data_IF_278859851389
#
_entry.id   IF_278859851389
#
_cell.length_a   1.000
_cell.length_b   1.000
_cell.length_c   1.000
_cell.angle_alpha   90.00
_cell.angle_beta   90.00
_cell.angle_gamma   90.00
#
_symmetry.space_group_name_H-M   'P 1'
#
loop_
_entity.id
_entity.type
_entity.pdbx_description
1 polymer ?
#
# COMPACT_ATOMS: atom_id res chain seq x y z
N UNK A 1 -28.40 -81.71 33.70
CA UNK A 1 -28.71 -81.23 32.31
C UNK A 1 -28.77 -79.59 32.05
N UNK A 2 -28.03 -78.84 31.21
CA UNK A 2 -27.94 -77.34 30.29
C UNK A 2 -27.97 -76.68 31.31
N UNK A 3 -27.27 -75.89 31.05
CA UNK A 3 -27.15 -73.97 30.93
C UNK A 3 -27.09 -74.15 29.60
N UNK A 4 -27.61 -72.73 29.07
CA UNK A 4 -27.01 -71.22 28.63
C UNK A 4 -27.07 -70.00 29.29
N UNK A 5 -26.19 -69.31 29.73
CA UNK A 5 -25.92 -68.17 28.81
C UNK A 5 -26.36 -67.15 27.86
N UNK A 6 -26.93 -66.10 28.43
CA UNK A 6 -26.95 -65.23 27.82
C UNK A 6 -25.83 -63.74 27.79
N UNK A 7 -25.32 -63.03 27.18
CA UNK A 7 -23.99 -61.86 27.05
C UNK A 7 -24.57 -60.56 26.95
N UNK A 8 -23.50 -60.25 27.86
CA UNK A 8 -22.60 -58.73 27.30
C UNK A 8 -23.09 -57.85 26.75
N UNK A 9 -24.60 -57.18 26.05
CA UNK A 9 -24.70 -55.69 25.58
C UNK A 9 -24.19 -54.81 25.63
N UNK A 10 -22.89 -54.53 25.36
CA UNK A 10 -21.69 -53.17 25.34
C UNK A 10 -22.64 -52.09 25.14
N UNK A 11 -21.87 -51.03 26.09
CA UNK A 11 -22.45 -49.58 25.91
C UNK A 11 -22.31 -49.11 24.13
N UNK A 12 -22.75 -48.59 23.83
CA UNK A 12 -22.68 -48.14 22.35
C UNK A 12 -23.52 -46.73 22.18
N UNK A 13 -23.46 -46.11 23.43
CA UNK A 13 -24.27 -44.56 23.37
C UNK A 13 -23.25 -43.15 23.70
N UNK A 14 -21.76 -43.51 22.83
CA UNK A 14 -21.10 -42.30 22.81
C UNK A 14 -20.52 -42.44 21.32
N UNK A 15 -21.51 -42.41 20.01
CA UNK A 15 -20.74 -42.03 19.03
C UNK A 15 -21.83 -41.23 18.08
N UNK A 16 -22.44 -40.28 18.91
CA UNK A 16 -23.18 -39.39 18.01
C UNK A 16 -22.51 -37.84 18.26
N UNK A 17 -21.25 -37.79 18.53
CA UNK A 17 -20.78 -36.48 18.49
C UNK A 17 -20.15 -36.52 16.87
N UNK A 18 -21.78 -34.81 16.78
CA UNK A 18 -22.06 -33.99 15.89
C UNK A 18 -20.68 -34.25 14.99
N UNK A 19 -19.95 -34.40 14.26
CA UNK A 19 -19.30 -34.11 13.05
C UNK A 19 -19.83 -32.52 12.62
N UNK A 20 -19.44 -31.76 13.74
CA UNK A 20 -19.35 -30.44 12.92
C UNK A 20 -18.32 -30.19 12.08
N UNK A 21 -18.71 -29.66 10.32
CA UNK A 21 -17.63 -29.54 9.98
C UNK A 21 -16.41 -27.77 10.65
N UNK A 22 -15.70 -28.78 10.71
CA UNK A 22 -14.49 -28.01 11.32
C UNK A 22 -14.54 -26.47 10.06
N UNK A 23 -14.28 -25.09 10.73
CA UNK A 23 -14.37 -23.99 9.76
C UNK A 23 -13.24 -24.02 9.38
N UNK A 24 -13.37 -24.21 7.95
CA UNK A 24 -12.75 -24.40 6.12
C UNK A 24 -11.43 -23.46 7.13
N UNK A 25 -10.38 -23.23 7.27
CA UNK A 25 -9.30 -22.27 8.12
C UNK A 25 -8.91 -21.28 6.29
N UNK A 26 -9.69 -20.45 6.47
CA UNK A 26 -8.95 -19.54 5.15
C UNK A 26 -7.87 -19.29 5.65
N UNK A 27 -7.16 -19.99 5.03
CA UNK A 27 -5.43 -19.18 4.68
C UNK A 27 -5.24 -17.61 4.86
N UNK A 28 -4.88 -16.67 5.31
CA UNK A 28 -4.84 -15.48 5.38
C UNK A 28 -3.34 -15.23 4.63
N UNK A 29 -3.84 -15.12 2.99
CA UNK A 29 -2.64 -14.83 2.19
C UNK A 29 -1.84 -13.54 2.64
N UNK A 30 -0.53 -13.65 2.68
CA UNK A 30 0.83 -12.60 3.18
C UNK A 30 0.31 -11.99 2.22
N UNK A 31 -0.17 -10.69 3.14
CA UNK A 31 0.01 -8.94 1.97
C UNK A 31 0.93 -8.73 1.28
N UNK A 32 0.93 -8.65 0.31
CA UNK A 32 1.99 -8.89 -0.70
C UNK A 32 1.80 -6.97 -0.89
N UNK A 33 3.04 -5.89 -0.55
CA UNK A 33 2.67 -4.97 -0.46
C UNK A 33 4.08 -4.17 -1.92
N UNK A 34 3.49 -2.77 -2.46
CA UNK A 34 3.94 -2.51 -3.66
C UNK A 34 4.09 -1.25 -3.23
N UNK A 35 5.25 -0.56 -3.51
CA UNK A 35 6.00 0.43 -3.38
C UNK A 35 6.48 1.46 -4.61
N UNK A 36 5.23 2.01 -5.19
CA UNK A 36 5.60 2.44 -6.21
C UNK A 36 6.31 3.78 -6.35
N UNK A 37 7.24 4.98 -6.78
CA UNK A 37 8.07 5.71 -6.39
C UNK A 37 8.48 6.36 -7.81
N UNK A 38 8.02 7.90 -8.11
CA UNK A 38 9.44 8.70 -9.19
C UNK A 38 9.72 9.51 -8.24
N UNK A 39 11.09 9.73 -9.05
CA UNK A 39 12.11 10.78 -8.46
C UNK A 39 13.49 11.12 -9.31
N UNK A 40 13.38 12.09 -9.13
CA UNK A 40 14.50 13.23 -10.14
C UNK A 40 15.81 13.41 -9.12
N UNK A 41 15.54 13.92 -8.48
CA UNK A 41 16.71 14.54 -7.46
C UNK A 41 17.04 13.61 -6.63
N UNK A 42 16.58 12.57 -6.06
CA UNK A 42 16.74 11.37 -5.48
C UNK A 42 16.00 11.20 -4.21
N UNK A 43 15.19 12.46 -3.78
CA UNK A 43 15.32 12.51 -2.61
C UNK A 43 14.08 11.54 -2.04
N UNK A 44 12.92 11.62 -2.82
CA UNK A 44 11.74 10.88 -3.00
C UNK A 44 11.85 9.26 -3.13
N UNK A 45 13.15 8.94 -4.18
CA UNK A 45 13.88 7.44 -3.61
C UNK A 45 14.32 7.09 -2.01
N UNK A 46 15.22 7.95 -1.60
CA UNK A 46 15.23 7.79 -0.31
C UNK A 46 14.28 7.81 0.73
N UNK A 47 13.23 8.24 0.71
CA UNK A 47 11.90 7.84 1.19
C UNK A 47 11.22 6.64 1.02
N UNK A 48 11.09 6.07 -0.29
CA UNK A 48 10.64 4.99 -0.55
C UNK A 48 11.84 3.73 -0.45
N UNK A 49 13.09 3.83 -0.05
CA UNK A 49 13.70 2.96 -0.11
C UNK A 49 13.60 2.97 2.26
N UNK A 50 13.68 4.16 2.68
CA UNK A 50 13.28 3.88 3.85
C UNK A 50 11.73 3.19 4.23
N UNK A 51 10.83 3.31 2.92
CA UNK A 51 9.58 2.91 3.42
C UNK A 51 9.86 0.95 3.55
N UNK A 52 10.45 0.45 2.06
CA UNK A 52 10.39 -0.69 1.88
C UNK A 52 11.46 -1.41 3.23
N UNK A 53 12.67 -0.97 3.77
CA UNK A 53 13.10 -0.95 4.87
C UNK A 53 12.13 -1.18 5.96
N UNK A 54 11.01 -0.23 6.23
CA UNK A 54 9.91 -0.41 7.21
C UNK A 54 8.89 -1.12 7.19
N UNK A 55 8.39 -1.84 6.00
CA UNK A 55 7.29 -2.29 6.02
C UNK A 55 7.51 -3.43 4.84
N UNK A 56 8.99 -3.54 4.07
CA UNK A 56 8.91 -4.77 3.08
C UNK A 56 8.67 -4.29 1.79
N UNK A 57 8.05 -5.15 0.74
CA UNK A 57 7.17 -4.93 -0.17
C UNK A 57 8.26 -4.90 -1.36
N UNK A 58 7.52 -4.06 -2.67
CA UNK A 58 8.04 -4.76 -3.96
C UNK A 58 8.39 -3.27 -4.52
N UNK A 59 9.82 -2.58 -4.65
CA UNK A 59 9.92 -1.24 -4.78
C UNK A 59 9.79 -1.04 -6.43
N UNK A 60 9.04 -0.45 -7.13
CA UNK A 60 8.74 -0.24 -8.67
C UNK A 60 9.36 1.72 -9.10
N UNK A 61 10.43 1.78 -9.97
CA UNK A 61 10.70 2.77 -9.74
C UNK A 61 9.78 3.64 -10.94
N UNK A 62 9.42 4.94 -11.06
CA UNK A 62 8.72 5.67 -12.63
C UNK A 62 9.70 5.52 -13.42
N UNK A 63 9.93 5.49 -14.71
CA UNK A 63 10.70 6.20 -15.35
C UNK A 63 10.55 6.61 -16.31
N UNK A 64 10.75 7.96 -16.68
CA UNK A 64 9.79 8.93 -17.84
C UNK A 64 10.63 8.00 -18.99
N UNK A 65 9.88 7.95 -19.90
CA UNK A 65 10.50 7.45 -21.69
C UNK A 65 11.76 8.59 -22.37
N UNK A 66 11.28 10.07 -21.75
CA UNK A 66 12.75 10.67 -21.90
C UNK A 66 12.81 11.50 -20.70
N UNK A 67 13.99 11.19 -19.73
CA UNK A 67 14.20 11.59 -18.33
C UNK A 67 14.24 13.04 -18.67
N UNK A 68 13.97 13.85 -17.07
CA UNK A 68 13.70 14.76 -17.01
C UNK A 68 15.54 15.65 -17.51
N UNK A 69 15.33 16.99 -17.70
CA UNK A 69 17.18 17.71 -17.90
C UNK A 69 17.57 17.80 -16.68
N UNK A 70 18.62 17.30 -16.41
CA UNK A 70 19.32 17.67 -14.60
C UNK A 70 19.43 19.27 -14.15
N UNK A 71 19.24 20.18 -15.65
CA UNK A 71 19.16 21.48 -15.03
C UNK A 71 17.91 21.77 -14.79
N UNK A 72 17.68 22.48 -13.19
CA UNK A 72 16.52 22.28 -12.57
C UNK A 72 15.53 23.68 -13.37
N UNK A 73 15.79 24.46 -13.55
CA UNK A 73 14.67 25.19 -14.17
C UNK A 73 14.16 24.87 -16.08
N UNK A 74 15.02 24.09 -17.02
CA UNK A 74 14.37 22.96 -17.57
C UNK A 74 13.11 22.28 -17.48
N UNK A 75 13.69 21.61 -15.76
CA UNK A 75 12.86 20.53 -15.53
C UNK A 75 11.99 21.22 -15.10
N UNK A 76 11.72 22.51 -14.48
CA UNK A 76 10.39 23.24 -14.25
C UNK A 76 9.69 23.63 -15.20
N UNK A 77 10.40 23.95 -16.18
CA UNK A 77 9.86 24.36 -17.70
C UNK A 77 8.98 23.41 -18.45
N UNK A 78 9.63 22.15 -18.64
CA UNK A 78 9.05 21.04 -18.70
C UNK A 78 8.06 20.83 -18.08
N UNK A 79 8.14 20.53 -16.74
CA UNK A 79 7.27 19.70 -15.60
C UNK A 79 5.68 20.88 -15.74
N UNK A 80 6.16 22.30 -15.99
CA UNK A 80 4.91 23.29 -16.45
C UNK A 80 4.11 22.89 -17.47
N UNK A 81 4.75 22.71 -18.80
CA UNK A 81 4.36 22.41 -19.57
C UNK A 81 3.45 20.91 -19.62
N UNK A 82 3.81 19.68 -19.28
CA UNK A 82 3.31 18.56 -18.77
C UNK A 82 1.99 19.16 -17.84
N UNK A 83 2.38 19.59 -16.51
CA UNK A 83 1.04 20.08 -16.25
C UNK A 83 -0.12 20.69 -17.12
N UNK A 84 0.41 21.55 -17.81
CA UNK A 84 -0.75 22.31 -18.58
C UNK A 84 -1.47 21.31 -19.37
N UNK A 85 -0.71 20.58 -20.11
CA UNK A 85 -1.07 19.32 -21.11
C UNK A 85 -1.59 17.84 -20.14
N UNK A 86 -1.66 17.68 -19.43
CA UNK A 86 -2.70 17.05 -18.46
C UNK A 86 -4.38 17.81 -17.58
N UNK A 87 -4.12 18.76 -17.34
CA UNK A 87 -5.11 19.56 -16.91
C UNK A 87 -5.98 20.47 -18.18
N UNK A 88 -5.55 20.78 -19.04
CA UNK A 88 -6.20 21.66 -20.33
C UNK A 88 -6.59 21.11 -21.07
N UNK A 89 -5.75 19.46 -21.51
CA UNK A 89 -5.84 18.40 -22.98
C UNK A 89 -5.96 17.52 -22.53
N UNK A 90 -6.01 16.76 -20.87
CA UNK A 90 -5.98 15.66 -20.39
C UNK A 90 -4.59 14.77 -21.11
N UNK A 91 -3.52 15.50 -21.95
CA UNK A 91 -2.42 14.31 -22.17
C UNK A 91 -1.70 14.20 -21.27
N UNK A 92 -0.83 12.87 -21.39
CA UNK A 92 -0.02 12.40 -19.60
C UNK A 92 1.10 12.35 -20.39
N UNK A 93 2.20 12.95 -20.00
CA UNK A 93 3.76 12.35 -20.47
C UNK A 93 3.96 10.57 -20.62
N UNK A 94 4.54 10.38 -21.32
CA UNK A 94 4.65 8.75 -21.56
C UNK A 94 5.82 8.60 -20.78
N UNK A 95 5.77 7.34 -20.18
CA UNK A 95 6.69 6.31 -18.84
C UNK A 95 7.47 5.38 -19.56
N UNK A 96 8.40 4.80 -18.77
CA UNK A 96 8.68 3.36 -19.91
C UNK A 96 8.23 2.14 -18.79
N UNK A 97 7.70 2.46 -17.59
CA UNK A 97 7.40 1.65 -16.52
C UNK A 97 6.04 1.52 -16.62
N UNK A 98 5.41 0.21 -16.46
CA UNK A 98 4.38 -0.43 -17.28
C UNK A 98 4.60 -1.97 -15.88
N UNK A 99 2.93 -2.25 -14.90
CA UNK A 99 2.70 -3.19 -14.29
C UNK A 99 2.04 -3.73 -15.09
N UNK A 100 2.08 -5.18 -15.42
CA UNK A 100 1.07 -5.75 -16.07
C UNK A 100 0.07 -6.71 -15.42
N UNK A 101 0.01 -6.89 -14.03
CA UNK A 101 -0.50 -7.27 -12.97
C UNK A 101 -0.09 -6.18 -11.75
N UNK A 102 -1.27 -6.15 -10.44
CA UNK A 102 -1.10 -5.81 -9.41
C UNK A 102 -1.96 -6.88 -8.32
N UNK A 103 -2.12 -7.57 -9.00
CA UNK A 103 -3.90 -8.53 -8.09
C UNK A 103 -3.17 -9.15 -6.79
N UNK A 104 -1.78 -9.01 -6.78
CA UNK A 104 -1.24 -9.43 -5.48
C UNK A 104 -1.23 -8.72 -4.43
N UNK A 105 -1.04 -7.87 -5.01
CA UNK A 105 -0.99 -6.35 -3.84
C UNK A 105 -2.39 -5.85 -3.22
N UNK A 106 -2.38 -6.13 -2.11
CA UNK A 106 -3.56 -5.50 -1.24
C UNK A 106 -3.36 -3.95 -1.13
N UNK A 107 -2.37 -3.74 -0.50
CA UNK A 107 -1.74 -2.04 -0.39
C UNK A 107 -0.76 -1.89 -1.34
N UNK A 108 -0.79 -0.15 -2.13
CA UNK A 108 0.12 0.10 -2.76
C UNK A 108 0.41 1.39 -2.26
N UNK A 109 1.42 1.89 -1.70
CA UNK A 109 2.12 2.84 -1.58
C UNK A 109 2.40 3.61 -3.11
N UNK A 110 2.26 4.76 -2.60
CA UNK A 110 2.39 6.05 -3.95
C UNK A 110 3.50 7.35 -3.86
N UNK A 111 4.61 6.94 -3.59
CA UNK A 111 5.95 7.37 -3.19
C UNK A 111 6.23 8.96 -4.64
N UNK A 112 5.76 9.96 -4.13
CA UNK A 112 6.04 11.10 -4.92
C UNK A 112 6.76 12.27 -4.47
N UNK A 113 7.10 13.18 -5.59
CA UNK A 113 7.43 14.81 -4.81
C UNK A 113 6.31 15.55 -5.39
N UNK A 114 6.18 16.84 -4.28
CA UNK A 114 5.43 17.35 -4.64
C UNK A 114 6.15 18.17 -5.74
N UNK A 115 5.12 18.87 -7.40
CA UNK A 115 5.78 19.39 -8.08
C UNK A 115 4.49 20.80 -8.54
N UNK A 116 5.21 21.58 -8.62
CA UNK A 116 4.12 22.78 -9.04
C UNK A 116 3.11 22.40 -8.21
N UNK A 117 2.61 22.38 -6.83
CA UNK A 117 1.44 22.06 -6.34
C UNK A 117 0.65 21.03 -6.72
N UNK A 118 1.37 20.24 -7.64
CA UNK A 118 0.47 18.50 -8.05
C UNK A 118 1.14 17.30 -7.47
N UNK A 119 0.68 16.35 -7.65
CA UNK A 119 1.34 14.98 -8.06
C UNK A 119 2.36 14.87 -9.11
N UNK A 120 3.86 14.67 -8.99
CA UNK A 120 4.51 14.86 -10.03
C UNK A 120 3.75 14.18 -11.46
N UNK A 121 4.35 14.54 -12.36
CA UNK A 121 3.35 14.13 -14.05
C UNK A 121 3.59 12.75 -14.39
N UNK A 122 4.94 12.15 -13.53
CA UNK A 122 4.89 10.90 -14.36
C UNK A 122 4.52 10.39 -13.20
N UNK A 123 4.28 10.30 -12.12
CA UNK A 123 3.50 9.65 -11.60
C UNK A 123 1.74 9.88 -11.51
N UNK A 124 1.29 11.37 -12.00
CA UNK A 124 0.19 10.88 -12.46
C UNK A 124 -0.11 10.22 -13.66
N UNK A 125 0.78 10.40 -14.52
CA UNK A 125 0.44 8.97 -15.62
C UNK A 125 0.27 7.58 -15.17
N UNK A 126 1.96 6.94 -14.58
CA UNK A 126 1.15 5.52 -13.74
C UNK A 126 0.05 5.49 -12.82
N UNK A 127 -0.47 6.39 -12.29
CA UNK A 127 -1.68 6.28 -11.74
C UNK A 127 -3.00 6.60 -12.73
N UNK A 128 -2.65 7.24 -14.11
CA UNK A 128 -3.93 7.38 -15.02
C UNK A 128 -3.72 5.85 -15.97
N UNK A 129 -2.72 5.04 -16.43
CA UNK A 129 -2.45 4.22 -17.27
C UNK A 129 -3.11 3.08 -16.27
N UNK A 130 -2.75 2.62 -14.76
CA UNK A 130 -3.15 1.66 -14.05
C UNK A 130 -4.52 1.74 -13.33
N UNK A 131 -4.82 2.68 -13.38
CA UNK A 131 -6.27 3.14 -12.48
C UNK A 131 -7.44 2.13 -12.53
N UNK A 132 -7.50 1.02 -13.69
CA UNK A 132 -8.39 0.29 -13.26
C UNK A 132 -8.24 -1.15 -12.29
N UNK A 133 -6.69 -1.38 -12.32
CA UNK A 133 -5.96 -2.41 -11.53
C UNK A 133 -5.86 -1.84 -9.99
N UNK A 134 -5.61 -0.25 -9.74
CA UNK A 134 -5.89 0.02 -8.54
C UNK A 134 -7.48 0.01 -7.82
N UNK A 135 -8.49 -0.49 -8.56
CA UNK A 135 -10.13 -0.32 -7.91
C UNK A 135 -9.94 -1.27 -6.78
N UNK A 136 -9.95 -0.83 -5.92
CA UNK A 136 -10.52 -1.28 -4.86
C UNK A 136 -9.44 -1.71 -3.85
N UNK A 137 -7.79 -1.20 -4.19
CA UNK A 137 -6.95 -1.45 -3.05
C UNK A 137 -6.93 -0.48 -2.54
N UNK A 138 -6.03 -0.44 -1.39
CA UNK A 138 -5.33 0.12 -0.57
C UNK A 138 -4.42 1.35 -1.08
N UNK A 139 -4.29 2.23 -1.61
CA UNK A 139 -3.76 3.28 -1.67
C UNK A 139 -3.33 4.49 -0.54
N UNK A 140 -1.72 4.29 -0.38
CA UNK A 140 -1.12 4.83 0.48
C UNK A 140 -0.37 6.10 -0.20
N UNK A 141 -0.83 7.34 -0.17
CA UNK A 141 0.10 8.54 -0.73
C UNK A 141 1.50 8.94 0.22
N UNK A 142 2.36 9.53 -0.48
CA UNK A 142 3.65 9.18 0.36
C UNK A 142 4.50 10.52 -0.25
N UNK A 143 3.89 11.58 0.29
CA UNK A 143 4.37 12.91 -0.63
C UNK A 143 6.02 13.54 -0.05
N UNK A 144 6.98 14.00 -0.95
CA UNK A 144 8.08 14.37 -0.53
C UNK A 144 8.06 15.51 -1.13
N UNK A 145 8.55 16.71 -0.28
CA UNK A 145 8.38 18.51 -0.48
C UNK A 145 9.55 18.99 -0.28
N UNK A 146 9.42 20.39 -1.03
CA UNK A 146 10.26 21.10 -0.03
C UNK A 146 10.00 22.19 0.91
N UNK A 147 8.51 23.00 1.01
CA UNK A 147 8.17 23.92 1.94
C UNK A 147 6.54 22.96 1.56
N UNK A 148 5.85 23.56 0.64
CA UNK A 148 4.39 23.25 0.30
C UNK A 148 3.32 21.77 1.00
N UNK A 149 2.70 21.97 1.60
CA UNK A 149 1.69 21.09 2.16
C UNK A 149 1.19 19.90 1.26
N UNK A 150 1.18 18.58 1.41
CA UNK A 150 1.01 17.57 0.71
C UNK A 150 -0.34 17.98 0.16
N UNK A 151 -1.52 17.82 1.33
CA UNK A 151 -3.15 18.68 1.32
C UNK A 151 -3.03 19.40 -0.06
N UNK A 152 -2.71 20.25 -1.12
CA UNK A 152 -2.25 20.34 -2.33
C UNK A 152 -2.40 19.65 -3.03
N UNK A 153 -2.26 17.91 -3.01
CA UNK A 153 -2.15 16.76 -4.11
C UNK A 153 -3.61 16.19 -4.19
N UNK A 154 -4.36 16.40 -2.83
CA UNK A 154 -5.70 15.76 -2.46
C UNK A 154 -6.51 15.45 -3.92
N UNK A 155 -6.73 16.82 -4.62
CA UNK A 155 -7.10 17.00 -5.66
C UNK A 155 -7.07 15.80 -6.58
N UNK A 156 -5.46 15.88 -7.21
CA UNK A 156 -4.86 14.91 -8.06
C UNK A 156 -5.58 14.00 -7.71
N UNK A 157 -5.22 13.02 -6.28
CA UNK A 157 -5.43 11.61 -6.10
C UNK A 157 -6.80 11.24 -6.13
N UNK A 158 -7.89 12.16 -5.61
CA UNK A 158 -9.50 11.80 -6.39
C UNK A 158 -9.90 11.42 -7.47
N UNK A 159 -8.80 12.62 -8.78
CA UNK A 159 -9.31 12.24 -9.87
C UNK A 159 -8.60 11.02 -10.68
N UNK A 160 -7.38 11.02 -10.15
CA UNK A 160 -6.69 9.46 -10.42
C UNK A 160 -7.17 8.28 -10.36
N UNK A 161 -7.40 8.34 -8.88
CA UNK A 161 -7.84 6.86 -8.57
C UNK A 161 -9.16 7.30 -7.30
N UNK A 162 -10.21 7.16 -8.37
CA UNK A 162 -11.15 8.04 -7.53
C UNK A 162 -12.41 6.43 -6.85
N UNK A 163 -11.33 5.14 -7.45
CA UNK A 163 -12.63 3.60 -7.26
C UNK A 163 -11.38 2.86 -6.40
N UNK A 164 -9.74 3.66 -5.99
CA UNK A 164 -9.66 3.13 -4.89
C UNK A 164 -10.00 3.63 -3.60
N UNK A 165 -9.20 2.74 -2.54
CA UNK A 165 -9.48 3.35 -1.05
C UNK A 165 -8.01 3.93 -0.89
N UNK A 166 -8.12 5.57 -0.67
CA UNK A 166 -6.99 6.28 -0.33
C UNK A 166 -6.97 6.16 1.28
N UNK A 167 -5.93 5.56 1.37
CA UNK A 167 -5.80 5.88 3.38
C UNK A 167 -4.74 7.07 3.37
N UNK A 168 -5.12 7.72 4.14
CA UNK A 168 -3.61 9.02 5.07
C UNK A 168 -3.67 9.44 3.63
N UNK A 169 -2.02 10.10 3.85
CA UNK A 169 -1.72 11.37 3.31
C UNK A 169 -0.02 11.02 4.21
N UNK A 170 0.94 10.67 4.11
CA UNK A 170 2.39 11.09 4.27
C UNK A 170 2.79 12.13 3.80
N UNK A 171 3.62 13.30 4.64
CA UNK A 171 4.13 14.19 4.22
C UNK A 171 5.40 13.98 5.32
N UNK A 172 6.64 14.64 3.96
CA UNK A 172 8.08 14.70 4.73
C UNK A 172 8.41 15.82 3.80
N UNK A 173 8.91 16.70 4.45
CA UNK A 173 9.89 18.19 4.11
C UNK A 173 11.20 18.02 3.65
N UNK A 174 11.83 18.79 3.34
CA UNK A 174 13.42 19.04 2.72
C UNK A 174 14.52 19.15 4.00
N UNK A 175 13.43 19.78 5.28
CA UNK A 175 14.25 19.82 6.56
C UNK A 175 14.20 18.61 7.22
N UNK A 176 13.27 17.07 7.34
CA UNK A 176 13.23 16.43 7.74
C UNK A 176 13.82 15.14 6.74
N UNK A 177 14.31 15.45 5.47
CA UNK A 177 15.21 14.42 4.65
C UNK A 177 16.52 13.65 5.53
N UNK A 178 17.57 14.28 6.43
CA UNK A 178 18.14 14.42 6.88
C UNK A 178 17.88 13.14 8.20
N UNK A 179 16.45 12.76 8.61
CA UNK A 179 16.36 11.83 9.58
C UNK A 179 15.03 10.93 8.67
N UNK A 180 14.89 10.82 7.08
CA UNK A 180 14.22 10.06 6.41
C UNK A 180 14.15 9.08 7.31
N UNK A 181 15.13 7.53 7.46
CA UNK A 181 14.75 6.35 7.91
C UNK A 181 14.06 6.81 9.30
N UNK A 182 14.39 7.23 10.57
CA UNK A 182 13.47 7.84 11.63
C UNK A 182 12.05 8.17 11.26
N UNK A 183 11.90 9.41 10.22
CA UNK A 183 10.81 9.85 10.09
C UNK A 183 9.59 8.71 9.76
N UNK A 184 10.60 8.29 8.87
CA UNK A 184 9.43 7.02 7.41
C UNK A 184 8.90 6.05 8.99
N UNK A 185 10.39 5.37 9.67
CA UNK A 185 9.63 4.53 10.84
C UNK A 185 8.63 4.48 11.39
N UNK A 186 9.06 5.95 12.57
CA UNK A 186 7.88 6.72 13.50
C UNK A 186 6.62 6.61 12.81
N UNK A 187 6.61 6.82 11.60
CA UNK A 187 4.95 7.07 10.62
C UNK A 187 4.31 5.98 10.31
N UNK A 188 5.40 4.93 10.03
CA UNK A 188 4.62 3.58 9.69
C UNK A 188 4.46 3.01 11.23
N UNK A 189 5.06 2.71 12.51
CA UNK A 189 4.41 2.47 13.31
C UNK A 189 3.27 3.84 13.84
N UNK A 190 2.94 4.23 13.70
CA UNK A 190 1.68 4.74 14.02
C UNK A 190 0.89 4.44 12.83
N UNK A 191 1.39 4.20 11.55
CA UNK A 191 0.03 3.63 10.67
C UNK A 191 -0.41 2.51 10.83
N UNK A 192 0.42 1.35 11.68
CA UNK A 192 0.02 0.01 12.31
C UNK A 192 -0.75 -0.02 13.35
N UNK A 193 -0.40 1.39 14.38
CA UNK A 193 -1.21 1.41 15.24
C UNK A 193 -2.77 1.58 15.00
N UNK A 194 -2.66 2.39 14.17
CA UNK A 194 -4.33 2.80 14.02
C UNK A 194 -5.35 1.69 13.24
N UNK A 195 -4.05 0.72 12.24
CA UNK A 195 -4.90 -0.49 11.67
C UNK A 195 -5.01 -1.47 12.53
N UNK A 196 -4.39 -1.49 13.86
CA UNK A 196 -5.04 -2.42 14.87
C UNK A 196 -6.49 -1.96 15.74
N UNK A 197 -6.70 -0.75 15.60
CA UNK A 197 -7.84 -0.04 16.15
C UNK A 197 -9.09 -0.21 15.27
N UNK A 198 -9.04 -0.45 14.43
CA UNK A 198 -10.70 -1.01 13.53
C UNK A 198 -10.42 -1.98 13.31
N UNK A 199 -9.82 -3.01 13.43
CA UNK A 199 -9.67 -4.39 13.48
C UNK A 199 -10.09 -5.07 14.75
N UNK A 200 -11.66 -5.10 15.21
CA UNK A 200 -11.77 -6.31 16.09
C UNK A 200 -13.66 -6.14 16.12
N UNK A 201 -14.20 -5.46 15.38
CA UNK A 201 -16.25 -5.15 15.70
C UNK A 201 -16.57 -6.52 14.75
N UNK A 202 -15.78 -7.58 14.34
CA UNK A 202 -16.11 -8.74 13.86
C UNK A 202 -15.59 -10.00 14.24
N UNK A 203 -15.14 -10.07 15.14
CA UNK A 203 -14.20 -10.83 15.71
C UNK A 203 -13.87 -11.17 17.25
N UNK A 204 -15.32 -11.93 18.21
CA UNK A 204 -15.25 -12.48 19.13
C UNK A 204 -13.89 -13.35 19.46
N UNK A 205 -12.41 -13.16 19.47
CA UNK A 205 -11.63 -14.08 20.00
C UNK A 205 -10.84 -13.18 21.05
N UNK A 206 -10.32 -13.75 22.09
CA UNK A 206 -10.32 -13.25 23.62
C UNK A 206 -8.89 -12.77 23.65
N UNK A 207 -8.40 -11.64 24.49
CA UNK A 207 -7.42 -10.28 23.95
C UNK A 207 -6.58 -10.59 24.17
N UNK A 208 -5.59 -11.91 24.27
CA UNK A 208 -4.52 -11.95 24.78
C UNK A 208 -3.12 -12.44 23.11
N UNK A 209 -3.51 -11.87 22.19
CA UNK A 209 -2.56 -11.49 21.08
C UNK A 209 -2.25 -10.36 20.34
N UNK A 210 -2.28 -9.18 21.33
CA UNK A 210 -2.26 -8.08 20.05
C UNK A 210 -0.82 -7.02 20.33
N UNK A 211 0.24 -7.50 20.26
CA UNK A 211 1.72 -6.99 19.60
C UNK A 211 2.31 -7.20 18.39
N UNK A 212 1.87 -8.80 18.09
CA UNK A 212 2.71 -9.04 17.00
C UNK A 212 2.68 -9.14 15.43
N UNK A 213 1.14 -8.10 15.34
CA UNK A 213 0.41 -8.33 13.54
C UNK A 213 0.48 -6.94 13.13
N UNK A 214 1.55 -6.48 12.78
CA UNK A 214 1.84 -5.31 12.36
C UNK A 214 2.45 -6.28 11.06
N UNK A 215 2.27 -6.19 9.56
CA UNK A 215 3.04 -6.80 8.57
C UNK A 215 4.07 -7.60 8.55
N UNK A 216 3.86 -8.72 8.91
CA UNK A 216 4.88 -9.71 9.88
C UNK A 216 5.95 -9.39 8.09
N UNK A 217 7.37 -8.59 8.01
CA UNK A 217 7.88 -9.39 6.87
C UNK A 217 8.80 -10.45 7.17
N UNK A 218 8.83 -11.27 6.49
CA UNK A 218 9.88 -12.39 6.79
C UNK A 218 11.37 -12.12 6.87
N UNK A 219 12.06 -12.83 7.47
CA UNK A 219 13.53 -12.68 8.30
C UNK A 219 14.79 -13.13 6.83
#
# INVERSE_FOLDING_TARGET
>A
MKMPVFPLIIATLLCVLRLQPLPAQTQEKPTKQLIVYFSWSGNTEKVAAALQKAVGGKPVRIEPQTPYPENYMETVLRARAEKNAIYERNEYPAIRTRLDDMEAYDTVFICYPLWLGKVAMPMQTFLHNHREMLKGKTVIPVCSSGKSPASKTLPDLKRLCPSCIVSGLFSIKREEMEKVEEVVAGWVKDLCRHKAGIAWERSTAPADIRQDSCLKVGH
#
